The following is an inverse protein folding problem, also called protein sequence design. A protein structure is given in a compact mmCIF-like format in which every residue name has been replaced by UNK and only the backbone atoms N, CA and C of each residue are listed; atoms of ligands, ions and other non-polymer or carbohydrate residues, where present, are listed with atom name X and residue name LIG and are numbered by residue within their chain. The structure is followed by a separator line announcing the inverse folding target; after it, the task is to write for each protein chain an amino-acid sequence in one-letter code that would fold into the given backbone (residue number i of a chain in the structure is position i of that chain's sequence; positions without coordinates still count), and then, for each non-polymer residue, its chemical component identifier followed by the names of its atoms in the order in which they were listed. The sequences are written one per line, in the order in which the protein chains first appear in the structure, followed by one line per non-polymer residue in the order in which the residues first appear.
data_IF_030035365619
#
_entry.id   IF_030035365619
#
_cell.length_a   1.000
_cell.length_b   1.000
_cell.length_c   1.000
_cell.angle_alpha   90.00
_cell.angle_beta   90.00
_cell.angle_gamma   90.00
#
_symmetry.space_group_name_H-M   'P 1'
#
loop_
_entity.id
_entity.type
_entity.pdbx_description
1 polymer ?
#
# COMPACT_ATOMS: atom_id res chain seq x y z
N UNK A 1 10.21 15.56 -6.79
CA UNK A 1 11.27 14.65 -6.01
C UNK A 1 12.62 15.08 -6.21
N UNK A 2 12.96 14.86 -4.89
CA UNK A 2 15.06 15.26 -4.68
C UNK A 2 15.81 14.24 -3.80
N UNK A 3 16.90 14.22 -4.19
CA UNK A 3 17.69 13.28 -4.24
C UNK A 3 18.85 12.99 -3.60
N UNK A 4 18.95 14.52 -2.57
CA UNK A 4 19.77 14.51 -1.60
C UNK A 4 19.05 15.17 -0.63
N UNK A 5 19.67 15.09 0.77
CA UNK A 5 19.19 15.57 2.35
C UNK A 5 18.46 16.53 2.40
N UNK A 6 19.31 17.71 1.52
CA UNK A 6 19.00 18.80 1.79
C UNK A 6 17.80 19.16 0.38
N UNK A 7 16.94 19.73 0.91
CA UNK A 7 16.45 20.97 -0.14
C UNK A 7 16.80 21.64 -0.52
N UNK A 8 16.85 21.92 -2.19
CA UNK A 8 17.60 23.37 -3.14
C UNK A 8 16.59 25.02 -2.23
N UNK A 9 17.68 25.80 -2.62
CA UNK A 9 17.22 27.01 -1.98
C UNK A 9 16.29 27.37 -3.06
N UNK A 10 15.10 27.69 -1.54
CA UNK A 10 13.35 27.92 -2.03
C UNK A 10 12.72 26.91 -2.62
N UNK A 11 13.09 25.81 -2.15
CA UNK A 11 12.02 24.48 -1.58
C UNK A 11 12.13 24.17 -0.19
N UNK A 12 10.83 23.94 -0.07
CA UNK A 12 10.23 23.07 1.34
C UNK A 12 10.18 21.63 0.91
N UNK A 13 10.86 21.07 1.70
CA UNK A 13 10.29 19.05 2.16
C UNK A 13 8.93 19.41 2.44
N UNK A 14 8.31 18.64 2.19
CA UNK A 14 6.92 17.55 2.67
C UNK A 14 6.91 16.67 3.32
N UNK A 15 7.37 17.61 4.53
CA UNK A 15 7.58 17.00 6.09
C UNK A 15 6.16 17.19 6.85
N UNK A 16 5.65 18.17 6.79
CA UNK A 16 4.61 18.46 7.69
C UNK A 16 4.67 20.15 8.39
N UNK A 17 5.97 20.69 7.72
CA UNK A 17 6.40 21.56 8.80
C UNK A 17 5.54 23.49 8.49
N UNK A 18 5.70 23.94 9.33
CA UNK A 18 5.12 25.45 9.14
C UNK A 18 5.84 26.01 8.14
N UNK A 19 5.17 27.00 7.40
CA UNK A 19 5.42 27.94 6.18
C UNK A 19 5.03 29.03 6.99
N UNK A 20 5.97 30.41 6.05
CA UNK A 20 5.41 31.83 6.71
C UNK A 20 4.73 32.36 5.30
N UNK A 21 3.50 32.09 6.30
CA UNK A 21 2.23 32.37 4.84
C UNK A 21 2.75 34.10 3.90
N UNK A 22 3.29 35.07 4.72
CA UNK A 22 3.06 36.28 4.16
C UNK A 22 4.23 36.42 3.38
N UNK A 23 5.58 35.74 3.39
CA UNK A 23 6.69 35.19 2.55
C UNK A 23 6.50 34.43 1.45
N UNK A 24 5.51 33.57 1.41
CA UNK A 24 4.67 32.68 0.69
C UNK A 24 3.44 32.65 0.06
N UNK A 25 2.66 34.12 -0.34
CA UNK A 25 1.23 34.17 -0.73
C UNK A 25 0.72 32.93 -1.25
N UNK A 26 1.33 32.66 -2.58
CA UNK A 26 0.99 31.44 -3.26
C UNK A 26 0.82 29.94 -2.61
N UNK A 27 2.08 30.01 -1.32
CA UNK A 27 1.33 28.57 -0.94
C UNK A 27 0.62 28.69 0.08
N UNK A 28 0.51 29.74 0.59
CA UNK A 28 -0.82 29.91 1.82
C UNK A 28 -2.01 29.57 0.95
N UNK A 29 -2.44 30.41 -0.51
CA UNK A 29 -3.41 30.40 -0.72
C UNK A 29 -4.22 28.67 -1.48
N UNK A 30 -2.53 28.05 -1.36
CA UNK A 30 -2.97 26.44 -1.74
C UNK A 30 -2.72 25.72 -0.34
N UNK A 31 -1.97 26.11 0.45
CA UNK A 31 -2.31 25.33 1.89
C UNK A 31 -2.97 26.57 3.14
N UNK A 32 -4.06 26.58 3.42
CA UNK A 32 -4.09 27.54 3.98
C UNK A 32 -3.86 27.07 5.61
N UNK A 33 -4.03 26.04 5.86
CA UNK A 33 -3.02 25.76 7.34
C UNK A 33 -2.10 26.42 7.58
N UNK A 34 -0.89 27.11 6.93
CA UNK A 34 0.22 27.75 6.58
C UNK A 34 1.21 25.97 6.68
N UNK A 35 0.88 25.16 6.45
CA UNK A 35 1.47 23.76 6.68
C UNK A 35 1.42 23.01 5.37
N UNK A 36 3.00 22.58 5.19
CA UNK A 36 3.10 21.51 3.64
C UNK A 36 2.49 20.21 4.23
N UNK A 37 1.90 19.65 3.24
CA UNK A 37 1.82 17.84 3.55
C UNK A 37 2.99 17.22 3.76
N UNK A 38 2.67 15.84 4.79
CA UNK A 38 4.00 15.34 4.98
C UNK A 38 3.43 13.82 3.96
N UNK A 39 4.95 13.69 3.20
CA UNK A 39 4.36 12.72 2.51
C UNK A 39 5.79 11.56 2.86
N UNK A 40 6.69 11.56 3.76
CA UNK A 40 7.48 10.85 3.95
C UNK A 40 7.09 9.35 4.44
N UNK A 41 7.68 8.67 3.76
CA UNK A 41 6.94 6.99 4.39
C UNK A 41 5.89 7.17 3.48
N UNK A 42 5.18 7.67 2.54
CA UNK A 42 4.25 7.09 1.79
C UNK A 42 4.31 7.84 0.41
N UNK A 43 3.53 6.19 0.00
CA UNK A 43 3.84 6.38 -2.37
C UNK A 43 2.58 6.92 -2.38
N UNK A 44 2.66 7.98 -3.40
CA UNK A 44 1.64 9.41 -3.93
C UNK A 44 1.24 7.96 -4.72
N UNK A 45 0.04 8.62 -4.65
CA UNK A 45 -0.92 7.78 -6.17
C UNK A 45 -1.44 8.94 -6.65
N UNK A 46 -1.86 9.21 -7.88
CA UNK A 46 -2.62 10.00 -8.66
C UNK A 46 -4.02 10.05 -8.24
N UNK A 47 -3.93 11.33 -8.42
CA UNK A 47 -6.19 11.39 -8.46
C UNK A 47 -6.61 10.60 -9.66
N UNK A 48 -7.48 9.80 -9.12
CA UNK A 48 -8.01 9.72 -10.13
C UNK A 48 -9.12 10.64 -10.92
N UNK A 49 -9.56 11.51 -10.57
CA UNK A 49 -10.18 12.74 -11.18
C UNK A 49 -11.21 12.30 -12.42
N UNK A 50 -11.96 11.19 -12.18
CA UNK A 50 -12.79 10.42 -13.30
C UNK A 50 -11.87 10.16 -14.31
N UNK A 51 -11.06 9.25 -14.19
CA UNK A 51 -10.30 8.49 -15.01
C UNK A 51 -10.93 6.93 -14.75
N UNK A 52 -11.66 6.69 -13.71
CA UNK A 52 -12.15 5.41 -13.13
C UNK A 52 -10.81 3.97 -13.23
N UNK A 53 -9.56 4.24 -12.79
CA UNK A 53 -8.25 3.77 -12.32
C UNK A 53 -8.16 3.30 -11.20
N UNK A 54 -8.49 4.39 -9.85
CA UNK A 54 -8.54 4.18 -9.14
C UNK A 54 -9.71 3.49 -8.56
N UNK A 55 -9.83 1.73 -8.07
CA UNK A 55 -10.87 1.63 -7.21
C UNK A 55 -11.42 2.44 -6.08
N UNK A 56 -10.86 3.22 -5.78
CA UNK A 56 -11.03 4.23 -4.62
C UNK A 56 -11.56 5.68 -5.17
N UNK A 57 -11.85 5.50 -6.70
CA UNK A 57 -12.17 7.32 -6.87
C UNK A 57 -13.04 7.85 -6.04
N UNK A 58 -13.80 7.93 -5.06
CA UNK A 58 -14.21 8.57 -4.46
C UNK A 58 -13.31 9.41 -3.21
N UNK A 59 -11.45 8.96 -3.47
CA UNK A 59 -10.72 9.43 -2.71
C UNK A 59 -10.84 11.66 -3.09
N UNK A 60 -10.36 12.31 -1.61
CA UNK A 60 -10.07 13.68 -2.12
C UNK A 60 -8.46 13.40 -2.15
N UNK A 61 -8.01 14.96 -2.80
CA UNK A 61 -7.51 15.30 -2.25
C UNK A 61 -6.06 15.15 -1.58
N UNK A 62 -5.15 14.75 -0.86
CA UNK A 62 -4.03 14.57 0.16
C UNK A 62 -5.01 13.52 1.11
N UNK A 63 -6.14 12.44 1.32
CA UNK A 63 -6.51 11.77 1.46
C UNK A 63 -5.64 11.06 1.88
N UNK A 64 -5.80 9.96 3.03
CA UNK A 64 -4.81 9.19 3.16
C UNK A 64 -5.34 7.66 2.97
N UNK A 65 -4.44 6.47 2.90
CA UNK A 65 -4.73 5.25 2.78
C UNK A 65 -3.90 4.43 2.62
N UNK A 66 -4.69 2.84 3.79
CA UNK A 66 -3.55 2.07 4.01
C UNK A 66 -3.21 1.49 3.46
N UNK A 67 -2.39 1.05 3.38
CA UNK A 67 -1.60 -0.52 2.45
C UNK A 67 -3.19 -1.77 1.91
N UNK A 68 -3.05 -2.45 0.88
CA UNK A 68 -3.92 -3.30 0.94
C UNK A 68 -3.27 -4.36 -0.25
N UNK A 69 -3.37 -4.96 -0.43
CA UNK A 69 -2.94 -6.46 -0.59
C UNK A 69 -4.05 -7.20 -1.78
N UNK A 70 -4.36 -7.13 -3.31
CA UNK A 70 -5.57 -7.79 -3.73
C UNK A 70 -6.05 -9.20 -3.22
N UNK A 71 -7.47 -9.36 -3.41
CA UNK A 71 -8.06 -10.53 -2.81
C UNK A 71 -7.30 -11.18 -3.52
N UNK A 72 -6.98 -12.64 -3.79
CA UNK A 72 -6.69 -13.49 -3.57
C UNK A 72 -7.11 -15.24 -3.18
N UNK A 73 -6.83 -16.65 -3.63
CA UNK A 73 -7.31 -17.04 -3.19
C UNK A 73 -6.19 -18.50 -3.86
N UNK A 74 -6.00 -19.78 -3.38
CA UNK A 74 -4.91 -20.62 -3.37
C UNK A 74 -5.55 -21.56 -3.35
N UNK A 75 -5.80 -22.87 -4.31
CA UNK A 75 -6.48 -24.03 -4.46
C UNK A 75 -5.55 -25.48 -4.23
N UNK A 76 -5.77 -26.25 -3.15
CA UNK A 76 -4.76 -27.63 -3.01
C UNK A 76 -5.30 -28.57 -3.61
N UNK A 77 -4.73 -29.27 -5.09
CA UNK A 77 -5.31 -30.33 -5.37
C UNK A 77 -4.36 -31.50 -4.80
N UNK A 78 -5.40 -32.07 -4.30
CA UNK A 78 -4.55 -33.52 -3.48
C UNK A 78 -5.22 -34.74 -4.47
N UNK A 79 -4.10 -34.89 -5.81
CA UNK A 79 -3.92 -36.21 -6.23
C UNK A 79 -4.65 -37.69 -5.52
N UNK A 80 -5.60 -38.27 -5.62
CA UNK A 80 -6.10 -39.46 -4.97
C UNK A 80 -5.29 -40.54 -5.69
N UNK A 81 -3.84 -41.19 -5.35
CA UNK A 81 -3.63 -42.39 -5.56
C UNK A 81 -4.33 -43.20 -5.52
N UNK A 82 -4.34 -43.75 -7.23
CA UNK A 82 -5.24 -44.78 -7.55
C UNK A 82 -4.72 -46.35 -6.80
N UNK A 83 -6.04 -46.43 -5.80
CA UNK A 83 -6.28 -47.99 -5.39
C UNK A 83 -7.33 -48.26 -5.28
N UNK A 84 -8.40 -49.43 -5.66
CA UNK A 84 -9.84 -49.50 -5.54
C UNK A 84 -10.18 -49.06 -4.32
N UNK A 85 -11.11 -48.29 -4.26
CA UNK A 85 -11.96 -47.69 -3.01
C UNK A 85 -12.97 -46.35 -3.61
N UNK A 86 -13.99 -46.69 -3.03
CA UNK A 86 -14.73 -45.90 -3.97
C UNK A 86 -14.64 -44.48 -2.73
N UNK A 87 -13.95 -43.34 -3.17
CA UNK A 87 -13.78 -42.12 -1.97
C UNK A 87 -15.08 -40.83 -3.35
N UNK A 88 -16.20 -40.74 -2.56
CA UNK A 88 -16.51 -39.55 -3.31
C UNK A 88 -16.01 -38.22 -2.22
N UNK A 89 -16.11 -37.20 -3.10
CA UNK A 89 -15.08 -35.94 -2.84
C UNK A 89 -15.93 -35.53 -1.67
N UNK A 90 -14.60 -35.47 -0.92
CA UNK A 90 -14.60 -35.02 0.66
C UNK A 90 -14.80 -33.01 0.62
N UNK A 91 -16.20 -32.72 0.34
CA UNK A 91 -16.00 -31.16 1.20
C UNK A 91 -14.74 -31.13 2.64
N UNK A 92 -14.27 -30.09 2.47
CA UNK A 92 -13.15 -29.75 4.02
C UNK A 92 -14.24 -30.34 4.85
N UNK A 93 -13.64 -31.18 5.42
CA UNK A 93 -14.71 -31.90 6.70
C UNK A 93 -14.63 -33.74 6.91
N UNK A 94 -14.07 -34.29 5.73
CA UNK A 94 -14.43 -35.59 5.74
C UNK A 94 -13.20 -36.74 5.80
N UNK A 95 -12.40 -36.57 7.25
CA UNK A 95 -11.18 -37.16 7.37
C UNK A 95 -11.62 -38.99 7.75
N UNK A 96 -10.26 -39.65 7.55
CA UNK A 96 -9.72 -40.99 7.39
C UNK A 96 -9.48 -41.17 8.97
N UNK A 97 -10.14 -42.30 9.32
CA UNK A 97 -9.56 -42.69 10.73
C UNK A 97 -7.94 -42.74 10.51
N UNK A 98 -7.44 -42.01 11.30
CA UNK A 98 -5.74 -42.12 11.37
C UNK A 98 -5.69 -40.93 12.14
N UNK A 99 -5.48 -40.58 13.69
CA UNK A 99 -5.45 -39.35 14.41
C UNK A 99 -3.61 -39.00 13.67
N UNK A 100 -4.13 -38.29 12.71
CA UNK A 100 -2.98 -37.46 12.00
C UNK A 100 -3.71 -36.54 11.20
N UNK A 101 -4.00 -34.79 11.89
CA UNK A 101 -4.15 -33.85 10.90
C UNK A 101 -2.67 -33.38 9.78
N UNK A 102 -3.20 -33.86 8.73
CA UNK A 102 -2.22 -33.45 7.78
C UNK A 102 -2.28 -31.94 7.70
N UNK A 103 -1.50 -31.30 8.24
CA UNK A 103 -1.10 -29.76 8.37
C UNK A 103 -0.78 -29.34 6.77
N UNK A 104 -1.37 -29.47 5.63
CA UNK A 104 -1.02 -28.52 4.63
C UNK A 104 -1.57 -26.98 4.90
N UNK A 105 -0.69 -26.91 5.32
CA UNK A 105 -0.48 -24.94 5.83
C UNK A 105 0.28 -24.22 4.60
N UNK A 106 0.68 -22.95 4.22
CA UNK A 106 2.02 -21.93 4.61
C UNK A 106 2.01 -21.76 5.75
N UNK A 107 3.55 -21.29 5.68
CA UNK A 107 4.11 -20.35 7.25
C UNK A 107 3.66 -19.05 6.45
N UNK A 108 3.81 -18.29 7.27
CA UNK A 108 4.30 -17.10 7.35
C UNK A 108 5.31 -16.81 6.76
N UNK A 109 5.66 -15.41 5.61
CA UNK A 109 6.85 -14.65 4.96
C UNK A 109 6.85 -13.68 4.10
N UNK A 110 8.02 -12.88 4.80
CA UNK A 110 7.62 -11.72 4.42
C UNK A 110 8.73 -10.57 5.42
N UNK A 111 8.12 -9.73 5.39
CA UNK A 111 8.51 -8.66 6.40
C UNK A 111 7.39 -7.86 7.13
N UNK A 112 7.76 -6.45 7.72
CA UNK A 112 6.09 -6.13 8.64
C UNK A 112 5.55 -5.66 7.56
N UNK A 113 6.07 -5.11 5.75
CA UNK A 113 5.09 -4.71 5.23
C UNK A 113 5.43 -5.62 3.49
N UNK A 114 4.45 -4.97 3.05
CA UNK A 114 4.48 -5.59 1.18
C UNK A 114 4.89 -4.10 0.62
N UNK A 115 6.25 -4.11 0.07
CA UNK A 115 6.72 -3.45 -0.88
C UNK A 115 7.28 -3.87 -2.13
N UNK A 116 6.84 -3.14 -3.36
CA UNK A 116 7.63 -3.37 -4.27
C UNK A 116 9.19 -2.54 -4.44
N UNK A 117 10.21 -2.86 -5.07
CA UNK A 117 11.46 -2.02 -5.25
C UNK A 117 11.32 -0.43 -5.10
N UNK A 118 11.97 0.17 -4.74
CA UNK A 118 11.57 1.63 -4.73
C UNK A 118 13.02 2.07 -4.18
N UNK A 119 13.24 4.13 -4.28
CA UNK A 119 14.61 4.44 -3.88
C UNK A 119 13.74 5.46 -3.13
N UNK A 120 14.89 5.63 -1.85
CA UNK A 120 14.20 7.02 -1.60
C UNK A 120 14.47 8.13 -1.71
N UNK A 121 13.53 9.16 -1.67
CA UNK A 121 13.30 10.49 -2.55
C UNK A 121 12.80 11.77 -1.11
N UNK A 122 13.23 13.09 -1.35
CA UNK A 122 12.47 13.74 -1.03
C UNK A 122 11.59 14.20 -1.97
N UNK A 123 9.88 14.11 -1.26
CA UNK A 123 9.35 15.23 -1.87
C UNK A 123 9.25 16.99 -1.26
N UNK A 124 9.47 17.41 -2.68
CA UNK A 124 9.56 18.89 -2.34
C UNK A 124 8.50 19.71 -3.12
N UNK A 125 8.09 21.10 -2.71
CA UNK A 125 7.35 22.18 -2.99
C UNK A 125 7.89 23.28 -3.07
N UNK A 126 8.34 23.94 -4.33
CA UNK A 126 8.65 25.26 -4.48
C UNK A 126 8.07 26.59 -3.22
N UNK A 127 8.76 26.77 -2.86
CA UNK A 127 8.83 28.05 -1.73
C UNK A 127 8.48 29.72 -2.61
N UNK A 128 7.54 30.16 -2.52
CA UNK A 128 7.98 31.32 -3.44
C UNK A 128 8.67 32.33 -3.12
#
# INVERSE_FOLDING_TARGET
MWGTPVPPEGWLELNGQPFNPSGNPILASLYPSSQVPDFRGYFPRGWDNGANIDPDSSRTINSYQMDELKSHHHQLNTMGMGGSGTWQGVNEGALHSGSGKISSGTTETGGAETRPKNVAVMFVIKAG
#
